data_IF_395563348916
#
_entry.id   IF_395563348916
#
_cell.length_a   1.000
_cell.length_b   1.000
_cell.length_c   1.000
_cell.angle_alpha   90.00
_cell.angle_beta   90.00
_cell.angle_gamma   90.00
#
_symmetry.space_group_name_H-M   'P 1'
#
loop_
_entity.id
_entity.type
_entity.pdbx_description
1 polymer ?
#
# COMPACT_ATOMS: atom_id res chain seq x y z
N UNK A 1 -10.04 -0.53 -3.72
CA UNK A 1 -9.04 -2.01 -3.33
C UNK A 1 -9.64 -2.51 -2.18
N UNK A 2 -9.82 -3.93 -2.42
CA UNK A 2 -10.04 -4.37 -0.87
C UNK A 2 -9.28 -4.51 0.62
N UNK A 3 -9.40 -4.38 1.71
CA UNK A 3 -8.41 -4.00 2.47
C UNK A 3 -7.67 -5.50 2.90
N UNK A 4 -9.07 -6.65 2.66
CA UNK A 4 -8.19 -8.35 2.63
C UNK A 4 -7.00 -8.66 1.60
N UNK A 5 -7.10 -7.89 0.31
CA UNK A 5 -6.69 -8.06 0.22
C UNK A 5 -4.73 -7.18 0.31
N UNK A 6 -4.83 -5.89 0.65
CA UNK A 6 -3.66 -4.85 1.15
C UNK A 6 -2.94 -6.19 2.17
N UNK A 7 -4.20 -6.59 3.42
CA UNK A 7 -3.35 -7.48 4.47
C UNK A 7 -2.49 -8.87 3.52
N UNK A 8 -3.26 -9.86 3.16
CA UNK A 8 -2.65 -10.75 2.41
C UNK A 8 -1.27 -9.86 1.40
N UNK A 9 -1.25 -8.88 1.03
CA UNK A 9 0.20 -8.99 -0.01
C UNK A 9 1.39 -8.63 1.01
N UNK A 10 0.73 -7.30 1.94
CA UNK A 10 1.63 -7.30 2.69
C UNK A 10 2.00 -8.41 4.11
N UNK A 11 1.43 -9.36 3.71
CA UNK A 11 1.66 -11.02 5.25
C UNK A 11 3.31 -11.62 5.11
N UNK A 12 4.34 -12.11 5.67
CA UNK A 12 3.61 -11.37 6.91
C UNK A 12 4.53 -10.29 7.35
N UNK A 13 5.34 -9.38 6.42
CA UNK A 13 6.06 -8.56 6.59
C UNK A 13 4.91 -7.19 7.32
N UNK A 14 4.31 -6.92 7.35
CA UNK A 14 3.41 -5.57 7.60
C UNK A 14 2.27 -5.89 8.01
N UNK A 15 1.69 -5.80 8.87
CA UNK A 15 0.25 -5.51 9.65
C UNK A 15 0.24 -4.66 9.84
N UNK A 16 -0.97 -3.93 9.90
CA UNK A 16 -2.27 -2.64 9.92
C UNK A 16 -3.19 -3.20 10.93
N UNK A 17 -3.03 -2.33 11.75
CA UNK A 17 -4.11 -2.13 12.60
C UNK A 17 -4.56 -0.88 12.76
N UNK A 18 -5.99 -0.96 12.51
CA UNK A 18 -6.89 0.30 12.54
C UNK A 18 -6.93 1.34 14.11
N UNK A 19 -6.74 2.33 13.46
CA UNK A 19 -6.36 3.88 15.08
C UNK A 19 -7.78 4.23 15.23
N UNK A 20 -7.99 4.95 13.51
CA UNK A 20 -8.90 5.97 13.37
C UNK A 20 -9.11 6.25 12.17
N UNK A 21 -10.29 5.73 11.81
CA UNK A 21 -11.45 4.75 12.50
C UNK A 21 -11.24 3.89 13.07
N UNK A 22 -11.60 3.60 14.08
CA UNK A 22 -11.65 1.98 14.83
C UNK A 22 -11.83 1.07 14.00
N UNK A 23 -12.51 0.57 12.70
CA UNK A 23 -12.46 0.05 11.65
C UNK A 23 -12.00 0.46 10.43
N UNK A 24 -11.34 -0.09 9.93
CA UNK A 24 -10.95 0.28 8.54
C UNK A 24 -12.13 -0.04 7.19
N UNK A 25 -12.54 0.33 6.39
CA UNK A 25 -13.58 -0.12 5.56
C UNK A 25 -13.10 -1.05 4.86
N UNK A 26 -14.16 -2.09 4.17
CA UNK A 26 -13.50 -3.10 3.62
C UNK A 26 -13.23 -3.00 2.49
N UNK A 27 -13.64 -1.75 1.63
CA UNK A 27 -12.74 -1.19 0.38
C UNK A 27 -12.60 0.20 0.74
N UNK A 28 -10.91 0.29 -0.05
CA UNK A 28 -10.25 1.84 0.16
C UNK A 28 -11.21 2.33 -0.53
N UNK A 29 -11.59 3.89 -0.03
CA UNK A 29 -12.02 5.01 -0.72
C UNK A 29 -10.93 6.41 -0.48
N UNK A 30 -11.28 7.54 -0.83
CA UNK A 30 -10.97 8.69 -0.51
C UNK A 30 -11.16 8.84 0.89
N UNK A 31 -10.16 9.32 2.01
CA UNK A 31 -10.16 9.21 3.03
C UNK A 31 -8.82 9.56 3.85
N UNK A 32 -8.42 9.93 5.08
CA UNK A 32 -7.42 9.70 6.12
C UNK A 32 -7.89 8.29 6.98
N UNK A 33 -6.59 7.47 7.33
CA UNK A 33 -6.72 6.25 8.08
C UNK A 33 -5.62 6.64 9.13
N UNK A 34 -5.52 6.75 9.87
CA UNK A 34 -5.00 6.34 11.04
C UNK A 34 -4.08 4.55 11.23
N UNK A 35 -3.45 4.19 10.95
CA UNK A 35 -3.13 3.35 11.59
C UNK A 35 -1.72 2.66 12.17
N UNK A 36 -1.56 1.56 13.12
CA UNK A 36 -0.90 1.20 13.89
C UNK A 36 -0.03 0.05 12.77
N UNK A 37 1.52 0.39 12.78
CA UNK A 37 2.26 -0.81 11.79
C UNK A 37 2.87 -1.75 12.55
N UNK A 38 2.94 -3.35 12.36
CA UNK A 38 3.59 -3.96 12.93
C UNK A 38 4.38 -4.61 12.13
N UNK A 39 5.63 -4.97 12.47
CA UNK A 39 6.36 -6.23 11.33
C UNK A 39 6.52 -7.72 12.33
N UNK A 40 6.32 -8.10 10.97
CA UNK A 40 5.94 -9.73 11.76
C UNK A 40 4.70 -9.94 12.60
N UNK A 41 3.63 -9.26 12.41
CA UNK A 41 1.91 -8.93 13.39
C UNK A 41 2.67 -8.99 14.60
N UNK A 42 4.14 -8.60 15.30
CA UNK A 42 4.46 -8.33 16.85
C UNK A 42 4.70 -7.23 17.36
N UNK A 43 6.12 -6.54 16.10
CA UNK A 43 6.77 -5.78 16.64
C UNK A 43 6.47 -4.11 16.37
N UNK A 44 6.21 -3.34 17.27
CA UNK A 44 5.68 -2.08 16.84
C UNK A 44 6.31 -1.41 15.89
N UNK A 45 6.04 -1.04 14.72
CA UNK A 45 6.83 -0.30 13.69
C UNK A 45 6.07 1.09 13.59
N UNK A 46 5.56 1.56 15.11
CA UNK A 46 4.58 3.24 14.75
C UNK A 46 4.19 3.45 14.05
N UNK A 47 3.26 4.28 13.95
CA UNK A 47 1.51 4.95 13.30
C UNK A 47 2.21 5.75 11.75
N UNK A 48 1.09 5.17 11.46
CA UNK A 48 1.04 6.02 9.80
C UNK A 48 -0.67 6.10 9.24
N UNK A 49 -0.25 7.54 8.83
CA UNK A 49 -1.86 7.98 7.95
C UNK A 49 -1.71 7.04 6.91
N UNK A 50 -2.70 6.90 6.39
CA UNK A 50 -2.69 6.59 4.95
C UNK A 50 -3.65 7.51 4.42
N UNK A 51 -3.58 8.19 3.20
CA UNK A 51 -4.44 9.27 3.05
C UNK A 51 -4.58 8.70 1.57
N UNK A 52 -5.93 8.01 1.75
CA UNK A 52 -5.86 7.85 -0.35
C UNK A 52 -6.74 9.06 -0.84
N UNK A 53 -6.41 8.98 -2.51
CA UNK A 53 -6.94 10.03 -3.15
C UNK A 53 -7.40 8.54 -4.44
N UNK A 54 -8.20 9.04 -4.89
CA UNK A 54 -8.80 8.19 -6.22
C UNK A 54 -8.67 9.09 -6.94
N UNK A 55 -8.36 9.27 -7.93
CA UNK A 55 -8.35 10.26 -9.40
C UNK A 55 -9.53 9.76 -10.06
N UNK A 56 -10.72 10.61 -10.03
CA UNK A 56 -12.40 10.65 -10.67
C UNK A 56 -11.49 10.81 -12.14
N UNK A 57 -10.82 11.66 -12.14
CA UNK A 57 -9.49 11.64 -14.34
C UNK A 57 -8.46 10.17 -14.27
N UNK A 58 -9.42 9.22 -14.84
CA UNK A 58 -8.61 7.66 -14.89
C UNK A 58 -9.20 7.52 -16.24
N UNK A 59 -8.57 7.64 -17.35
CA UNK A 59 -8.79 6.81 -18.70
C UNK A 59 -9.12 5.61 -18.47
N UNK A 60 -10.22 5.46 -19.87
CA UNK A 60 -11.23 4.27 -19.96
C UNK A 60 -9.94 2.95 -19.57
N UNK A 61 -9.16 2.57 -19.99
CA UNK A 61 -8.42 1.91 -19.79
C UNK A 61 -7.39 1.59 -18.26
N UNK A 62 -6.89 2.77 -17.31
CA UNK A 62 -6.01 3.32 -16.59
C UNK A 62 -6.66 3.22 -15.11
N UNK A 63 -6.39 2.59 -13.76
CA UNK A 63 -6.89 2.96 -12.43
C UNK A 63 -5.76 3.26 -11.71
N UNK A 64 -6.21 4.40 -11.10
CA UNK A 64 -4.95 5.31 -10.40
C UNK A 64 -5.58 5.06 -9.04
N UNK A 65 -4.64 4.92 -7.74
CA UNK A 65 -4.81 5.05 -6.68
C UNK A 65 -3.55 5.70 -6.04
N UNK A 66 -3.81 7.16 -5.17
CA UNK A 66 -2.49 7.28 -4.48
C UNK A 66 -2.55 7.39 -2.96
N UNK A 67 -1.65 7.05 -2.23
CA UNK A 67 -1.89 7.04 -1.16
C UNK A 67 -0.41 8.07 -0.09
N UNK A 68 -1.12 9.71 0.02
CA UNK A 68 -0.61 10.48 0.05
C UNK A 68 0.23 10.36 1.75
N UNK A 69 0.27 9.55 2.33
CA UNK A 69 0.54 8.68 4.08
C UNK A 69 2.10 9.64 4.76
N UNK A 70 1.52 9.93 5.62
CA UNK A 70 2.66 10.01 6.94
C UNK A 70 2.79 9.40 8.17
N UNK A 71 4.01 9.54 8.81
CA UNK A 71 4.01 9.05 10.06
C UNK A 71 5.24 9.38 10.91
N UNK A 72 5.15 8.81 12.23
CA UNK A 72 6.26 8.63 12.85
C UNK A 72 7.61 9.16 12.35
N UNK A 73 8.10 7.81 11.76
CA UNK A 73 9.21 8.00 10.73
C UNK A 73 9.36 8.46 9.37
N UNK A 74 8.18 8.69 8.48
CA UNK A 74 7.96 9.30 7.16
C UNK A 74 7.83 10.30 7.29
N UNK A 75 7.89 10.97 6.89
CA UNK A 75 7.45 12.64 6.78
C UNK A 75 6.25 12.78 5.49
N UNK A 76 7.22 12.38 4.53
CA UNK A 76 6.14 12.29 3.28
C UNK A 76 6.17 10.69 2.87
N UNK A 77 4.69 9.90 2.22
CA UNK A 77 5.30 8.60 1.94
C UNK A 77 3.79 9.26 0.74
N UNK A 78 4.21 8.88 -0.60
CA UNK A 78 3.77 9.39 -2.08
C UNK A 78 3.75 7.58 -2.32
N UNK A 79 2.35 6.66 -1.99
CA UNK A 79 2.48 5.34 -3.03
C UNK A 79 1.34 5.32 -3.93
N UNK A 80 1.67 5.54 -5.18
CA UNK A 80 0.90 5.52 -6.20
C UNK A 80 0.86 3.68 -6.80
N UNK A 81 -0.64 3.65 -6.75
CA UNK A 81 -0.52 2.45 -8.13
C UNK A 81 -1.21 2.87 -8.50
N UNK A 82 -0.64 2.32 -10.07
CA UNK A 82 -1.21 2.17 -11.33
C UNK A 82 -1.67 0.66 -11.96
N UNK A 83 -2.71 0.58 -12.37
CA UNK A 83 -3.43 -0.51 -13.12
C UNK A 83 -3.76 -0.27 -14.37
N UNK A 84 -2.99 -0.40 -15.54
CA UNK A 84 -3.14 -0.31 -16.59
C UNK A 84 -4.07 -1.46 -17.32
N UNK A 85 -4.89 -1.72 -17.98
CA UNK A 85 -5.40 -3.12 -19.17
C UNK A 85 -4.25 -2.46 -20.44
N UNK A 86 -3.83 -4.02 -20.45
CA UNK A 86 -2.73 -4.23 -21.19
C UNK A 86 -3.91 -5.02 -22.53
N UNK A 87 -4.65 -5.83 -22.14
CA UNK A 87 -5.48 -6.92 -23.09
C UNK A 87 -6.56 -7.21 -21.85
N UNK A 88 -7.82 -7.95 -22.82
CA UNK A 88 -8.83 -8.28 -21.77
C UNK A 88 -8.05 -9.61 -20.62
N UNK A 89 -7.06 -10.04 -20.91
CA UNK A 89 -6.44 -11.10 -19.86
C UNK A 89 -5.17 -10.54 -19.25
N UNK A 90 -4.47 -8.89 -19.67
CA UNK A 90 -3.56 -8.91 -18.87
C UNK A 90 -3.81 -7.13 -18.30
N UNK A 91 -3.30 -7.39 -16.95
CA UNK A 91 -3.19 -5.90 -16.22
C UNK A 91 -1.44 -5.49 -16.03
N UNK A 92 -1.28 -4.35 -16.47
CA UNK A 92 0.05 -4.04 -16.05
C UNK A 92 -0.28 -3.18 -15.01
N UNK A 93 0.66 -3.72 -13.86
CA UNK A 93 0.37 -3.43 -12.28
C UNK A 93 2.31 -2.54 -12.28
N UNK A 94 1.77 -1.48 -11.65
CA UNK A 94 2.75 -0.51 -11.73
C UNK A 94 2.93 0.30 -9.87
N UNK A 95 3.80 0.08 -9.02
CA UNK A 95 3.82 0.65 -7.55
C UNK A 95 5.49 1.30 -7.62
N UNK A 96 5.14 2.88 -7.45
CA UNK A 96 5.70 4.07 -7.21
C UNK A 96 5.92 4.66 -6.12
N UNK A 97 6.86 5.18 -5.25
CA UNK A 97 7.28 5.41 -3.49
C UNK A 97 7.70 6.40 -3.94
N UNK A 98 7.26 7.33 -3.08
CA UNK A 98 8.34 8.47 -2.97
C UNK A 98 8.80 8.79 -1.55
N UNK A 99 9.51 8.81 -0.74
CA UNK A 99 9.81 8.76 0.63
C UNK A 99 10.78 9.38 0.81
N UNK A 100 10.19 10.33 1.88
CA UNK A 100 11.41 11.47 2.70
C UNK A 100 11.55 10.85 4.25
N UNK A 101 11.93 10.30 4.63
CA UNK A 101 12.29 10.07 5.98
C UNK A 101 13.71 11.17 6.93
N UNK A 102 14.14 12.01 6.44
CA UNK A 102 15.24 12.77 6.62
C UNK A 102 16.82 12.06 6.49
N UNK A 103 17.52 11.75 7.78
CA UNK A 103 18.28 10.90 7.90
C UNK A 103 18.24 9.54 7.61
N UNK A 104 16.89 9.20 7.89
CA UNK A 104 16.69 7.56 7.57
C UNK A 104 15.93 7.17 6.48
N UNK A 105 16.05 7.94 5.63
CA UNK A 105 15.66 8.10 3.99
C UNK A 105 16.23 6.37 3.54
N UNK A 106 17.36 6.53 3.63
CA UNK A 106 17.74 5.12 2.77
C UNK A 106 17.79 3.62 3.46
N UNK A 107 17.73 4.19 4.89
CA UNK A 107 16.99 2.92 5.68
C UNK A 107 15.51 2.50 5.34
N UNK A 108 14.86 3.07 5.41
CA UNK A 108 13.27 3.11 5.25
C UNK A 108 12.89 2.65 3.62
N UNK A 109 14.03 3.66 2.58
CA UNK A 109 14.14 2.79 0.89
C UNK A 109 14.49 1.66 0.72
N UNK A 110 15.69 1.31 1.24
CA UNK A 110 16.12 -0.05 1.57
C UNK A 110 14.93 -1.21 2.00
N UNK A 111 14.60 -0.68 3.28
CA UNK A 111 13.28 -1.49 3.69
C UNK A 111 12.32 -1.80 3.07
N UNK A 112 11.54 -0.89 2.34
CA UNK A 112 10.68 -0.31 0.66
C UNK A 112 11.07 -1.74 -0.06
N UNK A 113 12.14 -1.28 -0.37
CA UNK A 113 12.79 -1.85 -1.66
C UNK A 113 12.42 -3.54 -1.73
N UNK A 114 12.72 -3.96 -0.19
CA UNK A 114 12.67 -5.54 0.24
C UNK A 114 10.78 -5.81 0.09
N UNK A 115 10.19 -4.82 0.64
CA UNK A 115 8.81 -5.38 1.09
C UNK A 115 7.91 -5.24 -0.27
N UNK A 116 8.35 -4.54 -1.19
CA UNK A 116 7.64 -4.06 -2.47
C UNK A 116 7.66 -5.41 -3.53
N UNK A 117 9.09 -6.03 -3.29
CA UNK A 117 9.46 -7.27 -4.07
C UNK A 117 8.71 -8.55 -3.23
N UNK A 118 8.45 -8.32 -2.04
CA UNK A 118 7.64 -9.38 -1.39
C UNK A 118 5.91 -9.29 -1.84
N UNK A 119 5.34 -7.47 -1.45
CA UNK A 119 4.28 -7.77 -1.95
C UNK A 119 3.87 -8.54 -3.30
N UNK A 120 5.04 -7.77 -4.66
CA UNK A 120 4.57 -8.46 -6.26
C UNK A 120 4.47 -9.94 -5.99
N UNK A 121 5.64 -11.06 -5.20
CA UNK A 121 5.12 -11.96 -5.62
C UNK A 121 3.97 -12.62 -4.78
N UNK A 122 3.65 -12.08 -4.00
CA UNK A 122 2.48 -12.40 -2.91
C UNK A 122 1.16 -11.92 -4.09
N UNK A 123 1.28 -11.34 -4.66
CA UNK A 123 -0.15 -10.39 -5.86
C UNK A 123 0.14 -11.77 -7.26
N UNK A 124 1.49 -11.95 -7.25
CA UNK A 124 1.04 -13.35 -8.29
C UNK A 124 0.36 -14.32 -7.90
N UNK A 125 0.92 -15.32 -6.69
CA UNK A 125 0.22 -16.40 -5.53
C UNK A 125 -1.56 -15.61 -5.49
N UNK A 126 -1.81 -14.77 -5.03
CA UNK A 126 -2.83 -14.27 -5.14
C UNK A 126 -3.97 -14.69 -6.07
N UNK A 127 -3.35 -13.77 -7.34
CA UNK A 127 -3.88 -13.78 -8.96
C UNK A 127 -4.32 -15.57 -9.10
N UNK A 128 -3.07 -16.43 -8.94
CA UNK A 128 -3.21 -17.95 -9.21
C UNK A 128 -4.17 -18.45 -8.20
N UNK A 129 -4.50 -18.24 -7.33
CA UNK A 129 -5.47 -19.08 -6.25
C UNK A 129 -6.81 -18.56 -6.67
N UNK A 130 -6.88 -17.10 -7.31
CA UNK A 130 -8.32 -17.11 -8.14
C UNK A 130 -8.45 -17.36 -9.22
N UNK A 131 -7.79 -18.30 -10.10
CA UNK A 131 -7.47 -18.85 -11.04
C UNK A 131 -8.40 -20.59 -11.32
#
# INVERSE_FOLDING_TARGET
>A
MKLSTLHYVANPILKFEAVNPKILPEEWSDGDYETSLFLFGHIPFGRQHIVIEIPSTTSNNTKVLIDHGYGSMVRIWKHTITLTKKTDLQTNYQDEVIIQAGVLTPFVWAFAWIFYRWRRRNWFRLIKSKQ
#
